data_IF_922295821478
#
_entry.id   IF_922295821478
#
_cell.length_a   1.000
_cell.length_b   1.000
_cell.length_c   1.000
_cell.angle_alpha   90.00
_cell.angle_beta   90.00
_cell.angle_gamma   90.00
#
_symmetry.space_group_name_H-M   'P 1'
#
loop_
_entity.id
_entity.type
_entity.pdbx_description
1 polymer ?
#
# COMPACT_ATOMS: atom_id res chain seq x y z
N UNK A 1 -1.53 -9.08 -16.20
CA UNK A 1 -1.74 -8.35 -15.66
C UNK A 1 -2.33 -8.78 -14.23
N UNK A 2 -1.61 -8.28 -13.37
CA UNK A 2 -2.07 -8.59 -11.91
C UNK A 2 -3.68 -7.99 -11.76
N UNK A 3 -4.60 -8.75 -11.87
CA UNK A 3 -5.85 -8.80 -11.54
C UNK A 3 -5.92 -8.55 -9.84
N UNK A 4 -6.00 -7.79 -9.19
CA UNK A 4 -6.21 -7.31 -7.85
C UNK A 4 -7.54 -8.01 -7.66
N UNK A 5 -7.95 -8.33 -6.66
CA UNK A 5 -9.09 -8.90 -5.87
C UNK A 5 -9.41 -7.80 -5.15
N UNK A 6 -10.68 -6.79 -4.96
CA UNK A 6 -10.67 -5.67 -4.20
C UNK A 6 -10.49 -6.20 -2.63
N UNK A 7 -10.43 -7.09 -2.60
CA UNK A 7 -9.84 -7.82 -1.01
C UNK A 7 -8.68 -7.94 -0.64
N UNK A 8 -7.91 -7.78 -1.46
CA UNK A 8 -6.61 -7.81 -1.01
C UNK A 8 -5.39 -6.64 -1.64
N UNK A 9 -4.36 -6.10 -1.03
CA UNK A 9 -3.49 -5.18 -0.77
C UNK A 9 -2.77 -5.57 -2.42
N UNK A 10 -2.62 -4.77 -3.02
CA UNK A 10 -2.12 -4.73 -4.35
C UNK A 10 -0.61 -4.00 -3.92
N UNK A 11 0.33 -5.26 -4.56
CA UNK A 11 1.79 -4.83 -4.57
C UNK A 11 2.10 -4.45 -6.28
N UNK A 12 2.84 -3.35 -6.29
CA UNK A 12 3.46 -3.45 -7.43
C UNK A 12 4.85 -2.64 -7.50
N UNK A 13 5.62 -2.91 -8.71
CA UNK A 13 6.49 -2.75 -9.19
C UNK A 13 6.95 -1.13 -9.64
N UNK A 14 7.83 -0.73 -9.16
CA UNK A 14 7.67 0.85 -9.60
C UNK A 14 7.66 1.03 -10.83
N UNK A 15 6.76 2.42 -11.42
CA UNK A 15 6.61 2.68 -12.97
C UNK A 15 5.35 2.14 -13.74
N UNK A 16 4.52 1.17 -13.59
CA UNK A 16 3.13 1.24 -14.01
C UNK A 16 1.83 1.41 -13.98
N UNK A 17 1.44 2.12 -13.45
CA UNK A 17 0.46 2.56 -12.30
C UNK A 17 -1.38 2.48 -13.77
N UNK A 18 -1.92 1.45 -13.77
CA UNK A 18 -3.37 1.24 -14.62
C UNK A 18 -3.93 1.19 -13.20
N UNK A 19 -4.24 2.17 -12.87
CA UNK A 19 -5.92 1.77 -11.61
C UNK A 19 -6.88 1.88 -12.68
N UNK A 20 -7.62 0.10 -13.16
CA UNK A 20 -8.20 0.11 -13.25
C UNK A 20 -9.62 0.59 -12.97
N UNK A 21 -10.70 0.99 -14.19
CA UNK A 21 -12.35 1.46 -13.70
C UNK A 21 -12.68 0.65 -12.44
N UNK A 22 -12.69 1.31 -11.20
CA UNK A 22 -13.36 0.61 -10.29
C UNK A 22 -15.30 1.02 -10.32
N UNK A 23 -15.63 -0.64 -10.80
CA UNK A 23 -17.61 -0.45 -10.93
C UNK A 23 -17.82 0.23 -10.09
N UNK A 24 -18.38 1.46 -10.10
CA UNK A 24 -19.43 2.24 -9.76
C UNK A 24 -19.49 1.84 -8.10
N UNK A 25 -18.36 2.62 -7.29
CA UNK A 25 -18.88 3.22 -6.35
C UNK A 25 -18.25 3.95 -5.71
N UNK A 26 -18.37 5.43 -4.73
CA UNK A 26 -17.30 6.43 -4.40
C UNK A 26 -16.28 5.74 -3.92
N UNK A 27 -14.83 5.25 -4.59
CA UNK A 27 -13.92 4.43 -4.29
C UNK A 27 -12.70 5.78 -3.71
N UNK A 28 -12.64 6.29 -3.00
CA UNK A 28 -10.98 6.72 -3.08
C UNK A 28 -10.21 5.68 -2.46
N UNK A 29 -9.02 6.10 -3.89
CA UNK A 29 -7.45 4.88 -3.49
C UNK A 29 -6.85 4.97 -2.44
N UNK A 30 -6.34 3.81 -1.95
CA UNK A 30 -5.56 4.07 -0.76
C UNK A 30 -3.97 3.93 -1.43
N UNK A 31 -3.16 4.51 -0.96
CA UNK A 31 -2.00 4.03 -1.42
C UNK A 31 -0.72 4.00 0.02
N UNK A 32 -0.36 3.14 0.23
CA UNK A 32 1.01 2.95 1.25
C UNK A 32 2.38 2.95 0.22
N UNK A 33 3.34 4.22 0.80
CA UNK A 33 3.96 4.18 -0.23
C UNK A 33 5.46 4.43 1.19
N UNK A 34 6.33 3.32 0.73
CA UNK A 34 7.41 2.72 1.76
C UNK A 34 8.89 3.46 1.13
N UNK A 35 8.61 4.55 0.94
CA UNK A 35 9.89 5.24 0.73
C UNK A 35 10.13 6.41 0.79
N UNK A 36 11.35 6.79 0.87
CA UNK A 36 11.83 7.87 1.48
C UNK A 36 11.74 9.22 0.55
N UNK A 37 12.42 8.81 -0.42
CA UNK A 37 12.76 9.47 -1.68
C UNK A 37 11.42 10.36 -2.70
N UNK A 38 10.14 9.33 -3.00
CA UNK A 38 9.85 9.48 -3.60
C UNK A 38 8.20 10.35 -2.99
N UNK A 39 7.80 11.13 -3.74
CA UNK A 39 6.73 12.28 -2.88
C UNK A 39 5.19 11.50 -3.44
N UNK A 40 4.61 11.66 -2.71
CA UNK A 40 3.22 11.64 -2.91
C UNK A 40 2.64 12.53 -4.40
N UNK A 41 2.52 11.53 -5.41
CA UNK A 41 2.06 12.60 -6.32
C UNK A 41 0.68 13.04 -6.57
N UNK A 42 -0.59 12.27 -6.27
CA UNK A 42 -1.54 12.76 -6.44
C UNK A 42 -2.09 13.56 -5.20
N UNK A 43 -1.71 13.09 -4.28
CA UNK A 43 -2.39 13.86 -2.65
C UNK A 43 -3.33 15.08 -2.95
N UNK A 44 -3.04 16.10 -3.79
CA UNK A 44 -4.04 17.11 -4.03
C UNK A 44 -5.29 16.65 -4.56
N UNK A 45 -5.35 15.53 -5.77
CA UNK A 45 -6.37 15.18 -5.93
C UNK A 45 -7.80 14.81 -5.16
N UNK A 46 -7.35 15.00 -3.70
CA UNK A 46 -8.45 14.51 -2.44
C UNK A 46 -8.93 13.10 -3.05
N UNK A 47 -8.87 11.93 -4.35
CA UNK A 47 -9.45 11.20 -4.14
C UNK A 47 -8.31 9.89 -4.07
N UNK A 48 -7.10 10.57 -3.59
CA UNK A 48 -6.69 9.15 -2.93
C UNK A 48 -5.95 9.15 -1.38
N UNK A 49 -6.66 8.60 -0.35
CA UNK A 49 -5.88 9.03 0.67
C UNK A 49 -4.10 7.57 0.91
N UNK A 50 -3.21 9.02 1.37
CA UNK A 50 -2.22 8.38 1.42
C UNK A 50 -1.47 8.19 3.63
N UNK A 51 -0.68 7.12 2.80
CA UNK A 51 0.46 7.08 4.14
C UNK A 51 1.63 6.49 3.46
N UNK A 52 2.86 7.51 3.77
CA UNK A 52 4.03 7.19 3.77
C UNK A 52 4.73 6.70 4.96
N UNK A 53 5.51 6.08 4.71
CA UNK A 53 6.70 5.27 5.43
C UNK A 53 7.93 5.53 4.76
N UNK A 54 8.69 6.88 5.29
CA UNK A 54 10.00 7.10 5.19
C UNK A 54 11.00 6.54 5.52
N UNK A 55 11.00 5.52 4.59
CA UNK A 55 12.35 4.35 4.88
C UNK A 55 13.50 4.22 3.69
N UNK A 56 14.49 4.60 3.99
CA UNK A 56 15.37 4.46 3.36
C UNK A 56 15.89 2.78 3.14
N UNK A 57 16.79 2.51 2.01
CA UNK A 57 16.85 1.16 1.61
C UNK A 57 17.98 0.75 2.04
N UNK A 58 17.70 1.34 3.63
CA UNK A 58 19.04 0.97 4.80
C UNK A 58 19.24 0.07 5.71
N UNK A 59 19.45 -1.05 5.92
CA UNK A 59 19.73 -2.11 7.19
C UNK A 59 19.08 -1.80 7.91
N UNK A 60 19.85 -0.51 8.73
CA UNK A 60 20.06 -0.08 9.93
C UNK A 60 18.32 0.74 10.18
N UNK A 61 17.76 0.52 9.66
CA UNK A 61 16.16 1.25 9.59
C UNK A 61 14.91 0.25 10.13
N UNK A 62 14.34 -0.10 10.83
CA UNK A 62 13.35 -1.12 11.24
C UNK A 62 12.03 -1.01 10.93
N UNK A 63 11.97 -1.18 9.56
CA UNK A 63 10.28 -1.08 8.99
C UNK A 63 9.10 -2.16 9.51
N UNK A 64 9.63 -2.89 10.44
CA UNK A 64 8.76 -3.43 11.65
C UNK A 64 8.15 -2.91 12.67
N UNK A 65 8.72 -1.81 12.95
CA UNK A 65 8.36 -0.53 14.02
C UNK A 65 6.97 0.20 12.98
N UNK A 66 6.71 0.03 12.24
CA UNK A 66 5.93 0.30 11.45
C UNK A 66 4.49 -0.64 10.80
N UNK A 67 4.92 -1.71 11.06
CA UNK A 67 4.12 -2.63 10.92
C UNK A 67 2.17 -2.56 11.27
N UNK A 68 2.06 -1.82 12.39
CA UNK A 68 1.01 -1.94 13.06
C UNK A 68 0.12 -0.46 12.60
N UNK A 69 1.15 0.47 11.99
CA UNK A 69 0.40 1.48 11.48
C UNK A 69 0.00 1.21 10.20
N UNK A 70 1.02 0.41 9.53
CA UNK A 70 0.32 0.08 7.96
C UNK A 70 -0.90 -1.41 7.73
N UNK A 71 -0.57 -2.37 8.61
CA UNK A 71 -1.45 -2.89 8.97
C UNK A 71 -2.96 -2.20 9.03
N UNK A 72 -2.86 -1.54 9.72
CA UNK A 72 -4.35 -0.31 10.13
C UNK A 72 -4.90 -0.02 8.98
N UNK A 73 -3.91 0.87 8.35
CA UNK A 73 -4.09 1.24 7.22
C UNK A 73 -4.81 0.67 5.74
N UNK A 74 -4.46 -0.56 5.94
CA UNK A 74 -4.56 -1.68 4.92
C UNK A 74 -6.11 -1.83 5.14
N UNK A 75 -6.58 -2.55 6.53
CA UNK A 75 -7.81 -2.53 7.06
C UNK A 75 -8.61 -1.78 7.19
N UNK A 76 -8.46 -0.43 6.94
CA UNK A 76 -9.22 1.22 6.94
C UNK A 76 -9.59 0.63 5.64
N UNK A 77 -8.74 0.90 4.29
CA UNK A 77 -9.15 0.43 3.18
C UNK A 77 -10.27 -0.29 2.47
N UNK A 78 -9.67 -1.88 3.55
CA UNK A 78 -10.35 -3.08 3.43
C UNK A 78 -12.09 -2.60 3.94
N UNK A 79 -12.05 -1.98 5.04
CA UNK A 79 -13.22 -1.82 5.67
C UNK A 79 -14.36 -0.98 4.77
N UNK A 80 -13.89 -0.07 3.77
CA UNK A 80 -14.16 0.81 2.98
C UNK A 80 -15.02 -0.40 1.67
N UNK A 81 -14.11 -1.09 1.56
CA UNK A 81 -14.20 -2.44 0.19
C UNK A 81 -13.37 -1.42 -1.21
N UNK A 82 -12.11 -1.12 -0.57
CA UNK A 82 -11.47 -0.21 -0.86
C UNK A 82 -10.22 -1.19 -1.50
N UNK A 83 -9.52 -1.11 -2.64
CA UNK A 83 -8.03 -1.47 -2.89
C UNK A 83 -6.85 -0.52 -1.99
N UNK A 84 -6.26 -1.58 -1.26
CA UNK A 84 -4.76 -0.37 -1.37
C UNK A 84 -3.69 -0.72 -2.34
N UNK A 85 -2.95 0.43 -2.61
CA UNK A 85 -2.13 -0.17 -3.49
C UNK A 85 -0.59 0.18 -2.13
N UNK A 86 0.42 -1.28 -1.76
CA UNK A 86 1.55 -0.92 -1.22
C UNK A 86 2.65 -1.06 -2.69
N UNK A 87 3.78 0.32 -2.28
CA UNK A 87 4.51 -0.03 -3.31
C UNK A 87 6.54 0.72 -2.11
N UNK A 88 7.37 0.25 -3.00
CA UNK A 88 8.65 0.78 -2.84
C UNK A 88 9.39 1.39 -3.91
N UNK A 89 10.52 1.51 -3.93
CA UNK A 89 11.18 1.77 -5.16
C UNK A 89 11.23 1.04 -6.05
N UNK A 90 11.12 -0.22 -5.71
CA UNK A 90 11.60 -1.27 -6.78
C UNK A 90 10.10 -2.00 -6.76
N UNK A 91 9.66 -2.62 -5.35
CA UNK A 91 8.70 -3.36 -5.54
C UNK A 91 8.90 -5.14 -4.86
N UNK A 92 10.21 -4.52 -4.72
CA UNK A 92 10.82 -6.03 -4.37
C UNK A 92 11.21 -6.52 -3.22
N UNK A 93 11.28 -5.81 -2.10
CA UNK A 93 11.37 -5.58 -0.74
C UNK A 93 10.77 -5.36 -0.08
N UNK A 94 10.61 -3.91 0.61
CA UNK A 94 9.83 -3.16 1.69
C UNK A 94 8.17 -3.10 1.57
N UNK A 95 7.16 -3.17 0.27
CA UNK A 95 6.81 -3.43 0.48
C UNK A 95 5.78 -5.30 -0.06
N UNK A 96 6.68 -5.45 -0.52
CA UNK A 96 6.32 -7.53 -0.27
C UNK A 96 6.59 -7.68 1.51
N UNK A 97 7.62 -6.89 2.45
CA UNK A 97 7.65 -7.50 3.47
C UNK A 97 6.03 -7.12 4.41
N UNK A 98 6.04 -6.13 3.86
CA UNK A 98 4.43 -5.69 4.56
C UNK A 98 3.22 -6.17 3.99
N UNK A 99 3.32 -6.55 2.62
CA UNK A 99 2.37 -7.41 2.47
C UNK A 99 2.48 -8.84 3.26
N UNK A 100 3.77 -9.47 3.45
CA UNK A 100 3.93 -10.90 3.92
C UNK A 100 3.10 -10.52 5.50
N UNK A 101 3.53 -9.69 6.30
CA UNK A 101 3.63 -9.30 7.64
C UNK A 101 1.86 -9.29 7.90
N UNK A 102 1.44 -8.06 7.01
CA UNK A 102 -0.29 -8.28 7.12
C UNK A 102 -1.03 -9.90 6.22
N UNK A 103 -0.28 -10.41 6.07
CA UNK A 103 -0.86 -11.65 5.77
C UNK A 103 -0.97 -12.57 7.09
N UNK A 104 0.01 -12.46 7.89
CA UNK A 104 0.51 -13.22 8.57
C UNK A 104 -0.64 -12.86 10.17
N UNK A 105 -0.91 -11.27 10.33
CA UNK A 105 -1.62 -10.88 11.10
C UNK A 105 -2.83 -11.25 10.97
N UNK A 106 -3.37 -11.08 9.70
CA UNK A 106 -4.63 -11.82 9.00
C UNK A 106 -5.28 -13.03 9.47
N UNK A 107 -3.95 -14.20 9.49
CA UNK A 107 -4.43 -15.25 9.67
C UNK A 107 -4.26 -15.74 11.25
N UNK A 108 -3.91 -14.95 12.26
CA UNK A 108 -4.25 -14.77 13.65
C UNK A 108 -5.45 -14.27 13.86
N UNK A 109 -6.35 -14.16 13.51
CA UNK A 109 -7.50 -13.71 14.05
C UNK A 109 -8.89 -14.42 13.68
#
# INVERSE_FOLDING_TARGET
>A
MVQGSPSLPLISPAGRYSLGPSHSRNVGYYVLNVTADLPNVFEATGSIKYMQIPIADHWSQNLATYFPQAIQFIEEARSQDTGVLVHCLAGVSRSVTIYQEYEICRDDL
#
